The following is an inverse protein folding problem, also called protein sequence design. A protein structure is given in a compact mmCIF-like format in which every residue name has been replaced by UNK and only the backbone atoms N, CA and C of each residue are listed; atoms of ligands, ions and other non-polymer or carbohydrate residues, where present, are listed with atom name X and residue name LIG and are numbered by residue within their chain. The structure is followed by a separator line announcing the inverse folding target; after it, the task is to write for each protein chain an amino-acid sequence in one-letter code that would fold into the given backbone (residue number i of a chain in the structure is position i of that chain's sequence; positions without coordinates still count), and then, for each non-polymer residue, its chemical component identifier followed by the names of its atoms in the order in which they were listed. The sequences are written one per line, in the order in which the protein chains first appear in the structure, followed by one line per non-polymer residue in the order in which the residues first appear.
data_IF_074108914848
#
_entry.id   IF_074108914848
#
_cell.length_a   1.000
_cell.length_b   1.000
_cell.length_c   1.000
_cell.angle_alpha   90.00
_cell.angle_beta   90.00
_cell.angle_gamma   90.00
#
_symmetry.space_group_name_H-M   'P 1'
#
loop_
_entity.id
_entity.type
_entity.pdbx_description
1 polymer ?
#
# COMPACT_ATOMS: atom_id res chain seq x y z
N UNK A 1 -20.39 12.12 1.11
CA UNK A 1 -20.61 10.74 1.65
C UNK A 1 -22.08 10.12 2.07
N UNK A 2 -22.28 11.66 2.96
CA UNK A 2 -23.59 11.22 4.20
C UNK A 2 -24.78 11.21 3.11
N UNK A 3 -24.84 12.33 2.54
CA UNK A 3 -26.16 12.00 1.56
C UNK A 3 -25.87 10.53 0.49
N UNK A 4 -24.94 10.76 -0.45
CA UNK A 4 -25.18 9.82 -1.35
C UNK A 4 -25.20 8.25 -1.00
N UNK A 5 -24.72 7.49 0.28
CA UNK A 5 -25.04 6.60 0.98
C UNK A 5 -26.66 6.32 1.24
N UNK A 6 -27.59 7.27 1.87
CA UNK A 6 -28.89 7.50 2.05
C UNK A 6 -29.59 7.39 0.77
N UNK A 7 -29.24 8.25 -0.19
CA UNK A 7 -29.84 7.82 -2.01
C UNK A 7 -29.55 6.82 -2.31
N UNK A 8 -28.53 5.94 -1.70
CA UNK A 8 -28.25 4.32 -2.00
C UNK A 8 -29.09 3.25 -1.35
N UNK A 9 -30.12 4.04 -0.26
CA UNK A 9 -31.19 3.60 0.53
C UNK A 9 -30.04 2.87 2.06
N UNK A 10 -28.76 3.19 2.15
CA UNK A 10 -28.38 3.23 3.61
C UNK A 10 -28.41 4.49 4.32
N UNK A 11 -29.49 4.30 5.25
CA UNK A 11 -29.79 5.10 6.50
C UNK A 11 -28.95 4.84 7.84
N UNK A 12 -27.54 5.59 7.90
CA UNK A 12 -26.77 5.39 8.57
C UNK A 12 -27.07 6.40 10.08
N UNK A 13 -27.04 6.40 11.18
CA UNK A 13 -27.38 7.32 12.53
C UNK A 13 -25.73 7.74 12.14
N UNK A 14 -25.75 9.23 12.73
CA UNK A 14 -24.35 9.94 12.88
C UNK A 14 -23.24 9.29 13.38
N UNK A 15 -23.51 8.17 14.67
CA UNK A 15 -22.91 7.80 15.53
C UNK A 15 -22.31 6.48 14.42
N UNK A 16 -22.89 5.71 13.01
CA UNK A 16 -22.61 5.22 12.31
C UNK A 16 -21.80 5.57 11.44
N UNK A 17 -22.33 6.62 10.70
CA UNK A 17 -21.13 7.80 9.97
C UNK A 17 -19.52 7.70 10.60
N UNK A 18 -19.84 8.22 11.86
CA UNK A 18 -18.64 8.32 12.40
C UNK A 18 -17.86 7.00 12.44
N UNK A 19 -18.38 6.09 12.41
CA UNK A 19 -17.71 4.30 12.82
C UNK A 19 -17.41 4.28 11.53
N UNK A 20 -17.82 4.31 10.27
CA UNK A 20 -17.94 4.19 8.36
C UNK A 20 -16.33 5.28 8.66
N UNK A 21 -16.50 6.88 9.12
CA UNK A 21 -15.35 7.43 8.70
C UNK A 21 -14.10 6.69 8.93
N UNK A 22 -14.17 6.73 10.52
CA UNK A 22 -12.73 6.09 11.05
C UNK A 22 -12.76 4.71 10.78
N UNK A 23 -13.18 3.86 9.99
CA UNK A 23 -13.09 2.50 9.07
C UNK A 23 -12.22 3.31 8.02
N UNK A 24 -12.88 4.03 7.09
CA UNK A 24 -11.95 4.29 5.56
C UNK A 24 -11.08 5.76 6.16
N UNK A 25 -11.05 6.51 6.53
CA UNK A 25 -10.28 7.76 6.78
C UNK A 25 -8.91 6.87 7.52
N UNK A 26 -8.13 6.73 6.62
CA UNK A 26 -6.73 6.68 7.31
C UNK A 26 -5.73 7.49 7.20
N UNK A 27 -6.07 8.56 6.14
CA UNK A 27 -5.00 10.04 6.67
C UNK A 27 -5.83 10.65 7.55
N UNK A 28 -6.72 10.07 8.53
CA UNK A 28 -7.44 11.08 9.19
C UNK A 28 -7.74 12.54 8.90
N UNK A 29 -7.59 12.71 7.57
CA UNK A 29 -8.15 14.18 7.36
C UNK A 29 -9.95 14.46 7.15
N UNK A 30 -10.41 13.61 7.80
CA UNK A 30 -12.36 13.40 8.47
C UNK A 30 -13.02 13.20 7.04
N UNK A 31 -11.90 12.86 6.68
CA UNK A 31 -13.16 13.02 4.57
C UNK A 31 -12.65 11.20 4.51
N UNK A 32 -13.42 10.81 2.91
CA UNK A 32 -13.03 9.48 2.38
C UNK A 32 -13.11 9.93 0.88
N UNK A 33 -11.74 9.82 0.81
CA UNK A 33 -11.18 9.88 -0.90
C UNK A 33 -11.70 8.50 -1.61
N UNK A 34 -11.21 9.18 -2.72
CA UNK A 34 -11.56 7.98 -4.13
C UNK A 34 -11.25 6.61 -3.46
N UNK A 35 -10.00 6.62 -2.82
CA UNK A 35 -8.53 5.62 -3.17
C UNK A 35 -8.92 5.04 -1.46
N UNK A 36 -9.22 5.87 -0.54
CA UNK A 36 -10.07 5.27 0.97
C UNK A 36 -11.22 4.35 0.36
N UNK A 37 -11.89 4.86 0.07
CA UNK A 37 -12.98 4.10 -0.35
C UNK A 37 -13.06 3.19 -1.25
N UNK A 38 -12.60 2.64 -2.33
CA UNK A 38 -11.93 1.75 -3.38
C UNK A 38 -10.84 0.25 -2.45
N UNK A 39 -10.61 1.19 -1.49
CA UNK A 39 -9.60 0.23 -0.21
C UNK A 39 -10.79 -0.67 0.59
N UNK A 40 -11.58 0.15 0.64
CA UNK A 40 -12.56 -0.31 2.40
C UNK A 40 -13.54 -1.14 1.42
N UNK A 41 -13.55 -0.98 0.01
CA UNK A 41 -14.96 -1.50 -0.74
C UNK A 41 -13.94 -2.93 -1.17
N UNK A 42 -12.72 -3.34 -1.23
CA UNK A 42 -12.74 -4.13 -1.96
C UNK A 42 -12.17 -5.36 -1.55
N UNK A 43 -12.79 -5.62 -0.10
CA UNK A 43 -12.84 -7.08 0.29
C UNK A 43 -11.88 -7.55 0.87
N UNK A 44 -11.96 -9.00 1.55
CA UNK A 44 -10.27 -9.42 2.01
C UNK A 44 -9.95 -10.75 1.10
N UNK A 45 -8.88 -10.71 1.22
CA UNK A 45 -7.84 -11.25 0.34
C UNK A 45 -8.04 -12.66 0.83
N UNK A 46 -8.31 -13.44 -0.28
CA UNK A 46 -8.34 -15.03 -0.08
C UNK A 46 -7.42 -15.87 0.28
N UNK A 47 -7.35 -16.84 0.48
CA UNK A 47 -6.07 -17.65 1.73
C UNK A 47 -5.47 -18.18 -0.06
N UNK A 48 -5.62 -18.46 -0.71
CA UNK A 48 -4.45 -18.58 -1.83
C UNK A 48 -3.73 -17.22 -2.18
N UNK A 49 -4.72 -16.13 -2.48
CA UNK A 49 -3.85 -14.85 -2.68
C UNK A 49 -3.14 -14.56 -1.96
N UNK A 50 -3.45 -14.23 -0.76
CA UNK A 50 -2.19 -14.32 0.79
C UNK A 50 -1.57 -15.03 0.54
N UNK A 51 -1.53 -16.32 0.44
CA UNK A 51 -0.41 -17.45 0.19
C UNK A 51 0.62 -17.22 -0.87
N UNK A 52 0.23 -16.54 -1.87
CA UNK A 52 0.51 -16.27 -3.13
C UNK A 52 1.44 -14.76 -3.05
N UNK A 53 1.06 -13.49 -1.83
CA UNK A 53 1.81 -12.69 -1.54
C UNK A 53 2.94 -13.11 -0.80
N UNK A 54 2.59 -13.74 0.41
CA UNK A 54 3.45 -14.42 1.25
C UNK A 54 4.95 -14.82 0.82
N UNK A 55 4.71 -15.50 -0.04
CA UNK A 55 5.48 -16.12 -0.85
C UNK A 55 6.50 -15.20 -1.80
N UNK A 56 5.72 -13.87 -2.46
CA UNK A 56 6.65 -13.04 -3.26
C UNK A 56 7.56 -11.61 -2.31
N UNK A 57 7.16 -11.41 -1.27
CA UNK A 57 7.29 -11.13 0.02
C UNK A 57 8.58 -11.84 0.39
N UNK A 58 7.97 -13.40 1.15
CA UNK A 58 9.94 -14.16 1.28
C UNK A 58 10.83 -13.79 -0.05
N UNK A 59 10.97 -13.95 -1.21
CA UNK A 59 11.82 -13.46 -2.11
C UNK A 59 12.24 -12.19 -2.29
N UNK A 60 11.23 -11.56 -1.53
CA UNK A 60 12.22 -9.75 -1.42
C UNK A 60 12.97 -9.95 -0.05
N UNK A 61 12.61 -10.19 0.98
CA UNK A 61 12.94 -9.76 2.16
C UNK A 61 14.23 -10.92 1.88
N UNK A 62 15.29 -10.80 1.50
CA UNK A 62 16.78 -11.89 1.46
C UNK A 62 17.42 -11.73 2.28
N UNK A 63 17.46 -11.19 3.73
CA UNK A 63 18.11 -11.02 4.41
C UNK A 63 17.35 -11.73 5.62
N UNK A 64 16.13 -11.92 5.55
CA UNK A 64 15.41 -12.97 6.02
C UNK A 64 15.08 -12.10 7.54
N UNK A 65 15.26 -10.66 7.40
CA UNK A 65 15.23 -9.77 8.72
C UNK A 65 13.59 -9.07 9.00
N UNK A 66 12.34 -10.08 8.31
CA UNK A 66 10.90 -9.72 8.22
C UNK A 66 10.61 -8.29 8.03
N UNK A 67 11.19 -7.64 7.56
CA UNK A 67 10.99 -5.87 6.99
C UNK A 67 11.86 -5.94 5.35
N UNK A 68 11.49 -5.80 4.42
CA UNK A 68 12.22 -5.15 2.84
C UNK A 68 12.32 -4.34 2.70
N UNK A 69 13.80 -3.86 2.56
CA UNK A 69 14.34 -2.91 2.82
C UNK A 69 14.80 -2.60 1.90
N UNK A 70 15.97 -0.93 1.33
CA UNK A 70 16.28 -1.08 0.06
C UNK A 70 17.28 -1.89 -0.08
N UNK A 71 17.88 -2.26 0.65
CA UNK A 71 19.35 -3.45 0.61
C UNK A 71 18.43 -4.79 0.01
N UNK A 72 17.97 -5.09 0.70
CA UNK A 72 16.97 -6.44 -0.11
C UNK A 72 16.44 -6.06 -1.62
N UNK A 73 15.98 -5.07 -2.03
CA UNK A 73 15.41 -4.64 -3.45
C UNK A 73 16.99 -4.53 -4.36
N UNK A 74 17.67 -3.66 -3.88
CA UNK A 74 19.23 -3.47 -4.74
C UNK A 74 19.80 -5.15 -5.22
N UNK A 75 19.94 -5.91 -4.11
CA UNK A 75 20.42 -7.66 -4.35
C UNK A 75 19.13 -8.27 -5.71
N UNK A 76 17.62 -7.71 -5.37
CA UNK A 76 17.00 -8.14 -6.78
C UNK A 76 16.46 -7.96 -7.98
N UNK A 77 17.10 -6.35 -7.95
CA UNK A 77 16.32 -5.62 -9.01
C UNK A 77 18.21 -4.29 -9.60
N UNK A 78 18.43 -4.55 -10.53
CA UNK A 78 19.39 -3.53 -11.27
C UNK A 78 18.71 -2.36 -11.37
N UNK A 79 19.24 -1.30 -10.66
CA UNK A 79 18.59 -0.10 -11.10
C UNK A 79 19.63 1.16 -12.03
N UNK A 80 20.72 0.56 -12.32
CA UNK A 80 21.66 0.90 -13.42
C UNK A 80 20.93 0.91 -14.76
N UNK A 81 20.08 0.26 -15.28
CA UNK A 81 19.04 -0.03 -16.72
C UNK A 81 18.39 0.69 -16.54
N UNK A 82 17.84 1.55 -15.60
CA UNK A 82 16.32 2.47 -15.47
C UNK A 82 16.97 3.60 -16.50
N UNK A 83 15.84 4.38 -17.19
CA UNK A 83 16.09 4.87 -18.23
C UNK A 83 16.59 6.27 -17.81
N UNK A 84 15.94 6.99 -16.65
CA UNK A 84 16.02 8.27 -15.44
C UNK A 84 17.64 7.87 -14.93
N UNK A 85 18.57 6.91 -15.02
CA UNK A 85 19.95 6.59 -14.31
C UNK A 85 20.38 6.89 -15.39
N UNK A 86 20.32 6.35 -16.58
CA UNK A 86 21.37 6.07 -17.69
C UNK A 86 21.15 7.68 -18.15
N UNK A 87 20.19 8.27 -18.21
CA UNK A 87 19.79 9.83 -18.76
C UNK A 87 20.75 10.42 -17.73
N UNK A 88 21.20 10.21 -16.62
CA UNK A 88 21.70 10.76 -15.25
C UNK A 88 20.31 11.86 -14.82
N UNK A 89 19.39 11.54 -14.74
CA UNK A 89 18.42 12.47 -14.18
C UNK A 89 17.99 12.24 -12.72
N UNK A 90 18.06 10.98 -12.53
CA UNK A 90 18.39 10.27 -10.88
C UNK A 90 19.70 9.26 -10.48
N UNK A 91 19.37 9.07 -9.39
CA UNK A 91 20.17 7.81 -8.67
C UNK A 91 19.65 6.62 -9.20
N UNK A 92 20.86 5.11 -9.23
CA UNK A 92 19.87 3.96 -8.71
C UNK A 92 18.63 4.03 -7.49
N UNK A 93 19.29 4.43 -6.52
CA UNK A 93 18.91 4.54 -5.30
C UNK A 93 17.46 5.05 -4.67
N UNK A 94 17.47 6.25 -5.92
CA UNK A 94 16.32 7.38 -6.07
C UNK A 94 15.24 6.53 -6.52
N UNK A 95 15.37 5.96 -7.68
CA UNK A 95 15.03 4.88 -8.39
C UNK A 95 13.86 3.65 -7.98
N UNK A 96 14.89 3.17 -7.09
CA UNK A 96 14.83 2.01 -6.35
C UNK A 96 13.31 2.46 -4.74
N UNK A 97 13.87 3.95 -4.28
CA UNK A 97 13.01 4.20 -2.86
C UNK A 97 12.08 4.65 -3.55
N UNK A 98 11.81 5.53 -4.78
CA UNK A 98 10.31 5.74 -5.25
C UNK A 98 9.62 4.42 -5.97
N UNK A 99 10.42 3.49 -6.34
CA UNK A 99 9.88 1.83 -6.34
C UNK A 99 8.82 1.05 -5.12
N UNK A 100 9.94 1.60 -3.53
CA UNK A 100 9.43 1.02 -2.93
C UNK A 100 8.02 1.78 -1.98
N UNK A 101 8.67 3.23 -2.32
CA UNK A 101 7.60 3.78 -1.87
C UNK A 101 5.97 3.48 -2.27
N UNK A 102 5.83 2.99 -3.03
CA UNK A 102 4.49 2.22 -3.80
C UNK A 102 3.97 1.35 -2.91
N UNK A 103 4.81 0.49 -2.29
CA UNK A 103 4.38 -0.37 -1.04
C UNK A 103 4.23 -0.01 -0.11
N UNK A 104 4.63 1.26 0.64
CA UNK A 104 4.20 1.86 1.59
C UNK A 104 3.47 2.79 1.73
N UNK A 105 2.08 1.75 2.12
CA UNK A 105 0.79 1.96 1.61
C UNK A 105 0.19 2.93 3.52
N UNK A 106 0.77 2.62 4.29
CA UNK A 106 0.62 3.09 5.87
C UNK A 106 1.66 4.29 6.19
N UNK A 107 2.92 4.09 6.56
CA UNK A 107 4.03 4.95 6.93
C UNK A 107 5.32 5.22 5.63
N UNK A 108 5.47 5.96 5.32
CA UNK A 108 6.26 6.09 4.17
C UNK A 108 7.86 6.36 5.08
N UNK A 109 8.14 5.42 5.83
CA UNK A 109 9.67 5.15 6.19
C UNK A 109 11.09 4.45 5.41
N UNK A 110 10.78 3.91 4.71
CA UNK A 110 11.76 3.25 3.69
C UNK A 110 11.79 1.88 4.03
N UNK A 111 10.84 1.45 4.24
CA UNK A 111 10.98 -0.08 5.20
C UNK A 111 9.34 -0.56 4.66
N UNK A 112 9.51 -1.93 4.14
CA UNK A 112 7.92 -2.07 3.63
C UNK A 112 7.48 -3.14 4.77
N UNK A 113 6.99 -3.25 5.10
CA UNK A 113 6.50 -4.74 6.27
C UNK A 113 4.96 -5.54 5.52
N UNK A 114 5.19 -6.68 6.33
CA UNK A 114 4.44 -7.39 5.01
C UNK A 114 2.76 -7.01 4.91
N UNK A 115 2.58 -6.94 6.01
CA UNK A 115 0.96 -6.30 6.36
C UNK A 115 0.67 -4.91 4.75
N UNK A 116 1.77 -3.99 5.01
CA UNK A 116 1.58 -3.23 3.77
C UNK A 116 1.40 -3.34 2.43
N UNK A 117 2.75 -4.27 2.09
CA UNK A 117 3.07 -5.66 0.75
C UNK A 117 1.57 -5.88 0.62
N UNK A 118 0.40 -6.53 1.48
CA UNK A 118 -0.35 -7.62 1.60
C UNK A 118 -1.44 -6.49 1.10
N UNK A 119 -1.55 -5.19 1.77
CA UNK A 119 -2.65 -3.96 1.79
C UNK A 119 -2.30 -3.58 0.41
N UNK A 120 -1.18 -3.28 -0.40
CA UNK A 120 -1.02 -3.01 -1.68
C UNK A 120 -1.44 -3.84 -2.65
N UNK A 121 -1.50 -5.00 -2.72
CA UNK A 121 -2.00 -6.75 -3.44
C UNK A 121 -3.33 -6.86 -2.88
N UNK A 122 -4.29 -6.16 -2.63
CA UNK A 122 -5.19 -6.32 -2.17
C UNK A 122 -6.13 -6.29 -2.81
#
# INVERSE_FOLDING_TARGET
LKWGLRDYGVDLSDRDLDTVINAFDRNKDGRIDFNEFLRGIRGNLSARRRAMINLAYDQLDRDGSGVVTIDDVKLAYNAEEHPDVKEGTKSPDEVLKEFMEQWETTEVDGKVTREEFADYYK
#
